data_IF_315346621724
#
_entry.id   IF_315346621724
#
_cell.length_a   1.000
_cell.length_b   1.000
_cell.length_c   1.000
_cell.angle_alpha   90.00
_cell.angle_beta   90.00
_cell.angle_gamma   90.00
#
_symmetry.space_group_name_H-M   'P 1'
#
loop_
_entity.id
_entity.type
_entity.pdbx_description
1 polymer ?
#
# COMPACT_ATOMS: atom_id res chain seq x y z
N UNK A 1 25.37 0.72 16.29
CA UNK A 1 25.26 -0.26 15.14
C UNK A 1 24.23 -0.28 14.10
N UNK A 2 24.44 -0.05 13.07
CA UNK A 2 23.08 0.49 12.01
C UNK A 2 21.83 -0.29 12.17
N UNK A 3 20.65 0.13 12.39
CA UNK A 3 18.94 -0.05 12.25
C UNK A 3 19.20 -0.13 10.43
N UNK A 4 19.62 -1.26 9.96
CA UNK A 4 18.92 -1.55 8.58
C UNK A 4 17.93 -2.40 8.59
N UNK A 5 16.96 -2.19 9.33
CA UNK A 5 16.16 -3.34 9.30
C UNK A 5 15.56 -3.03 7.41
N UNK A 6 16.00 -3.89 6.88
CA UNK A 6 15.62 -3.60 5.47
C UNK A 6 14.33 -3.77 5.03
N UNK A 7 13.91 -2.90 4.52
CA UNK A 7 11.99 -2.82 4.07
C UNK A 7 11.68 -3.81 3.37
N UNK A 8 10.74 -5.06 3.99
CA UNK A 8 10.70 -6.06 3.89
C UNK A 8 9.33 -5.94 2.63
N UNK A 9 9.95 -6.36 1.65
CA UNK A 9 9.08 -6.09 0.10
C UNK A 9 8.17 -7.48 0.60
N UNK A 10 7.08 -7.32 0.04
CA UNK A 10 5.97 -8.12 0.56
C UNK A 10 5.97 -9.24 -0.84
N UNK A 11 5.91 -10.95 -0.30
CA UNK A 11 5.37 -12.12 -1.47
C UNK A 11 5.36 -11.10 -2.88
N UNK A 12 3.82 -10.29 -2.46
CA UNK A 12 2.90 -9.87 -3.59
C UNK A 12 3.63 -9.00 -4.32
N UNK A 13 4.50 -8.28 -3.99
CA UNK A 13 5.25 -7.19 -4.90
C UNK A 13 5.99 -7.80 -5.72
N UNK A 14 6.72 -8.79 -5.38
CA UNK A 14 7.88 -10.20 -6.07
C UNK A 14 7.16 -10.63 -6.95
N UNK A 15 5.65 -11.05 -7.17
CA UNK A 15 4.80 -11.60 -8.21
C UNK A 15 4.75 -10.83 -9.18
N UNK A 16 3.90 -9.43 -8.65
CA UNK A 16 3.20 -8.51 -9.52
C UNK A 16 4.63 -7.95 -10.69
N UNK A 17 6.08 -7.64 -9.72
CA UNK A 17 7.16 -7.45 -10.26
C UNK A 17 7.26 -8.46 -11.45
N UNK A 18 7.40 -9.88 -11.39
CA UNK A 18 7.63 -10.39 -12.03
C UNK A 18 6.63 -10.86 -13.23
N UNK A 19 5.46 -10.52 -12.96
CA UNK A 19 4.33 -10.64 -14.27
C UNK A 19 4.70 -9.21 -14.99
N UNK A 20 4.89 -8.09 -14.62
CA UNK A 20 5.08 -7.08 -15.07
C UNK A 20 6.67 -6.97 -16.00
N UNK A 21 7.91 -7.94 -14.99
CA UNK A 21 8.85 -7.69 -16.09
C UNK A 21 8.30 -8.75 -17.13
N UNK A 22 7.94 -9.96 -17.84
CA UNK A 22 7.73 -10.93 -18.56
C UNK A 22 6.87 -10.25 -19.44
N UNK A 23 5.52 -9.91 -18.96
CA UNK A 23 4.02 -9.62 -20.27
C UNK A 23 4.77 -7.94 -20.37
N UNK A 24 5.87 -7.07 -20.02
CA UNK A 24 6.35 -5.53 -20.68
C UNK A 24 7.37 -5.80 -21.12
N UNK A 25 8.73 -6.91 -20.79
CA UNK A 25 9.89 -6.77 -21.13
C UNK A 25 10.53 -6.08 -20.22
N UNK A 26 10.26 -5.20 -19.31
CA UNK A 26 10.94 -4.49 -18.14
C UNK A 26 12.35 -5.05 -17.77
N UNK A 27 13.11 -4.29 -17.16
CA UNK A 27 13.66 -4.17 -16.11
C UNK A 27 13.90 -4.95 -14.87
N UNK A 28 14.67 -5.19 -13.93
CA UNK A 28 14.02 -5.34 -12.66
C UNK A 28 13.65 -4.44 -12.40
N UNK A 29 14.43 -3.23 -12.11
CA UNK A 29 14.22 -2.36 -11.10
C UNK A 29 12.99 -1.14 -12.09
N UNK A 30 12.59 -1.45 -12.73
CA UNK A 30 11.35 -0.29 -13.55
C UNK A 30 10.26 -1.27 -13.14
N UNK A 31 10.00 -2.90 -13.22
CA UNK A 31 9.46 -3.66 -12.60
C UNK A 31 8.14 -3.44 -11.12
N UNK A 32 10.26 -3.98 -10.40
CA UNK A 32 9.64 -3.44 -9.20
C UNK A 32 9.39 -2.01 -8.68
N UNK A 33 9.71 -0.92 -9.38
CA UNK A 33 8.73 0.41 -9.24
C UNK A 33 7.84 0.42 -9.50
N UNK A 34 7.08 0.05 -10.59
CA UNK A 34 5.67 -0.06 -10.90
C UNK A 34 5.27 -1.02 -9.89
N UNK A 35 5.70 -2.01 -9.35
CA UNK A 35 5.45 -3.31 -8.61
C UNK A 35 4.55 -2.38 -7.02
N UNK A 36 5.84 -1.97 -6.71
CA UNK A 36 5.85 -0.49 -5.38
C UNK A 36 4.70 0.13 -5.29
N UNK A 37 4.53 0.57 -6.67
CA UNK A 37 3.37 2.01 -7.43
C UNK A 37 2.09 1.28 -6.77
N UNK A 38 1.94 0.16 -7.21
CA UNK A 38 0.64 -0.50 -7.60
C UNK A 38 0.27 -0.89 -6.12
N UNK A 39 1.00 -1.50 -5.11
CA UNK A 39 1.14 -1.38 -3.80
C UNK A 39 0.30 -0.23 -3.02
N UNK A 40 1.12 0.47 -3.35
CA UNK A 40 0.60 1.91 -2.42
C UNK A 40 -0.30 2.49 -2.95
N UNK A 41 -0.69 2.32 -4.25
CA UNK A 41 -1.71 2.96 -4.80
C UNK A 41 -3.22 1.96 -4.28
N UNK A 42 -3.01 0.97 -3.75
CA UNK A 42 -4.13 0.07 -3.26
C UNK A 42 -4.15 0.03 -1.58
N UNK A 43 -3.04 0.64 -0.90
CA UNK A 43 -2.86 1.32 0.58
C UNK A 43 -3.50 2.82 0.50
N UNK A 44 -3.37 3.18 -0.12
CA UNK A 44 -4.23 4.68 -0.63
C UNK A 44 -5.47 4.32 -1.03
N UNK A 45 -6.16 3.55 -1.87
CA UNK A 45 -7.61 3.26 -2.19
C UNK A 45 -8.07 2.98 -0.69
N UNK A 46 -7.51 2.17 -0.14
CA UNK A 46 -8.20 1.35 1.21
C UNK A 46 -8.21 2.43 2.36
N UNK A 47 -7.19 3.23 2.66
CA UNK A 47 -7.31 4.84 3.18
C UNK A 47 -8.25 5.67 2.83
N UNK A 48 -8.86 6.08 2.06
CA UNK A 48 -9.15 7.00 1.34
C UNK A 48 -10.67 6.51 0.67
N UNK A 49 -11.17 5.38 1.17
CA UNK A 49 -12.22 5.08 0.95
C UNK A 49 -12.78 5.66 2.05
N UNK A 50 -14.53 5.70 2.44
CA UNK A 50 -15.17 6.16 3.45
C UNK A 50 -16.10 5.14 3.58
N UNK A 51 -16.05 4.66 4.94
CA UNK A 51 -16.91 3.57 5.42
C UNK A 51 -18.32 4.07 5.74
N UNK A 52 -18.80 3.32 4.48
CA UNK A 52 -20.35 3.43 4.74
C UNK A 52 -21.01 3.07 6.28
N UNK A 53 -19.87 2.63 7.40
CA UNK A 53 -20.42 1.92 8.87
C UNK A 53 -19.42 1.98 9.73
N UNK A 54 -19.47 2.67 11.30
CA UNK A 54 -18.69 3.13 12.06
C UNK A 54 -17.91 1.31 12.48
N UNK A 55 -18.30 0.27 12.19
CA UNK A 55 -17.84 -1.14 12.43
C UNK A 55 -16.71 -1.21 12.22
N UNK A 56 -15.65 -0.37 10.79
CA UNK A 56 -14.86 -0.98 9.61
C UNK A 56 -14.12 0.45 9.61
N UNK A 57 -13.68 1.52 10.71
CA UNK A 57 -13.54 2.68 9.87
C UNK A 57 -12.17 2.28 9.02
N UNK A 58 -11.90 3.22 7.98
CA UNK A 58 -10.59 2.88 6.87
C UNK A 58 -9.51 4.01 7.58
N UNK A 59 -8.57 4.11 6.76
CA UNK A 59 -7.31 4.67 7.46
C UNK A 59 -7.33 6.32 7.76
N UNK A 60 -8.40 6.67 7.11
CA UNK A 60 -8.38 7.96 7.85
C UNK A 60 -9.23 8.50 8.53
N UNK A 61 -10.81 7.27 8.83
CA UNK A 61 -11.30 7.46 9.85
C UNK A 61 -11.14 6.86 11.03
N UNK A 62 -9.74 6.11 11.11
CA UNK A 62 -8.82 5.79 12.15
C UNK A 62 -8.37 6.50 12.73
N UNK A 63 -7.55 7.59 11.76
CA UNK A 63 -6.54 8.83 11.94
C UNK A 63 -7.20 9.56 12.68
N UNK A 64 -8.51 9.82 12.17
CA UNK A 64 -9.67 10.90 12.82
C UNK A 64 -10.10 10.92 14.12
N UNK A 65 -10.39 9.59 14.31
CA UNK A 65 -10.90 8.94 15.51
C UNK A 65 -9.57 9.27 16.53
N UNK A 66 -8.59 8.92 16.13
CA UNK A 66 -7.47 8.70 17.26
C UNK A 66 -6.79 10.56 17.34
N UNK A 67 -7.48 11.63 16.37
CA UNK A 67 -6.94 12.92 16.44
C UNK A 67 -8.01 13.56 17.22
N UNK A 68 -9.49 12.81 17.72
CA UNK A 68 -10.28 13.40 18.54
C UNK A 68 -11.46 13.76 17.75
N UNK A 69 -11.39 13.38 16.60
CA UNK A 69 -12.52 13.95 15.72
C UNK A 69 -14.05 12.78 15.94
N UNK A 70 -14.73 13.08 16.19
CA UNK A 70 -15.79 12.05 16.22
C UNK A 70 -16.82 12.38 15.01
N UNK A 71 -17.18 11.12 14.40
CA UNK A 71 -18.57 11.71 12.98
C UNK A 71 -19.37 12.15 14.07
N UNK A 72 -20.47 13.17 13.45
CA UNK A 72 -21.62 13.35 13.78
C UNK A 72 -22.42 13.07 13.48
#
# INVERSE_FOLDING_TARGET
>A
MGLAHGFNISSDVKEIAKELKEGYKLTDFEALTLALKAEQNELLKRAFVISSTDAHPTGLEAIATALGYKNR
#
